data_IF_633713916871
#
_entry.id   IF_633713916871
#
_cell.length_a   1.000
_cell.length_b   1.000
_cell.length_c   1.000
_cell.angle_alpha   90.00
_cell.angle_beta   90.00
_cell.angle_gamma   90.00
#
_symmetry.space_group_name_H-M   'P 1'
#
loop_
_entity.id
_entity.type
_entity.pdbx_description
1 polymer ?
#
# COMPACT_ATOMS: atom_id res chain seq x y z
N UNK A 1 37.97 19.55 21.78
CA UNK A 1 36.54 18.87 21.69
C UNK A 1 35.52 20.15 22.07
N UNK A 2 34.87 21.05 21.87
CA UNK A 2 33.90 21.53 22.57
C UNK A 2 32.75 20.99 23.16
N UNK A 3 32.79 21.12 24.23
CA UNK A 3 31.61 20.65 24.91
C UNK A 3 30.45 21.25 24.05
N UNK A 4 30.32 22.38 23.40
CA UNK A 4 28.70 22.78 22.81
C UNK A 4 28.81 21.84 21.48
N UNK A 5 29.80 21.56 20.59
CA UNK A 5 29.55 20.85 19.80
C UNK A 5 29.31 19.35 19.90
N UNK A 6 29.54 19.30 21.20
CA UNK A 6 28.70 17.27 21.43
C UNK A 6 27.52 17.46 22.12
N UNK A 7 27.30 18.45 22.52
CA UNK A 7 25.97 18.59 22.89
C UNK A 7 25.36 18.77 21.24
N UNK A 8 25.09 19.32 20.69
CA UNK A 8 24.72 19.92 19.39
C UNK A 8 24.60 18.35 18.57
N UNK A 9 25.72 17.82 18.68
CA UNK A 9 25.46 16.34 17.76
C UNK A 9 24.55 15.26 19.01
N UNK A 10 24.96 15.43 20.17
CA UNK A 10 23.53 14.92 20.78
C UNK A 10 22.50 14.86 20.42
N UNK A 11 21.97 16.13 20.49
CA UNK A 11 20.54 16.63 20.34
C UNK A 11 19.94 16.07 18.79
N UNK A 12 20.81 16.63 17.53
CA UNK A 12 20.01 16.04 16.20
C UNK A 12 19.96 14.73 16.21
N UNK A 13 21.01 13.90 17.35
CA UNK A 13 21.23 12.53 16.71
C UNK A 13 19.16 11.77 17.77
N UNK A 14 19.58 12.34 18.63
CA UNK A 14 18.29 12.05 19.68
C UNK A 14 17.15 12.40 18.84
N UNK A 15 16.85 13.59 18.20
CA UNK A 15 15.51 14.16 17.21
C UNK A 15 15.22 13.26 16.10
N UNK A 16 16.85 12.81 15.42
CA UNK A 16 16.33 12.09 14.28
C UNK A 16 15.90 10.57 15.16
N UNK A 17 16.61 10.38 15.70
CA UNK A 17 15.56 8.92 16.82
C UNK A 17 14.61 8.67 16.85
N UNK A 18 14.03 9.84 17.74
CA UNK A 18 13.15 10.18 17.93
C UNK A 18 12.08 10.10 16.71
N UNK A 19 11.66 11.02 15.83
CA UNK A 19 11.21 10.95 14.79
C UNK A 19 11.17 9.56 13.74
N UNK A 20 12.12 8.89 13.37
CA UNK A 20 12.00 7.15 13.35
C UNK A 20 11.15 6.66 14.31
N UNK A 21 11.15 6.45 15.53
CA UNK A 21 9.87 5.81 16.60
C UNK A 21 8.66 6.08 16.32
N UNK A 22 8.38 7.51 15.79
CA UNK A 22 7.31 7.92 15.78
C UNK A 22 6.67 7.43 14.22
N UNK A 23 7.60 7.21 13.27
CA UNK A 23 7.34 6.85 12.17
C UNK A 23 6.98 5.63 11.65
N UNK A 24 8.05 4.56 12.44
CA UNK A 24 8.07 3.33 12.38
C UNK A 24 6.25 3.05 13.48
N UNK A 25 6.01 4.04 14.57
CA UNK A 25 5.14 3.47 15.09
C UNK A 25 3.36 4.03 14.02
N UNK A 26 3.59 5.10 13.40
CA UNK A 26 2.27 4.76 12.07
C UNK A 26 2.38 4.15 11.27
N UNK A 27 3.62 3.57 10.91
CA UNK A 27 3.67 1.91 9.58
C UNK A 27 2.64 1.18 10.67
N UNK A 28 3.21 0.74 12.41
CA UNK A 28 2.63 -0.42 12.63
C UNK A 28 1.38 0.12 12.99
N UNK A 29 0.79 1.01 13.00
CA UNK A 29 -0.62 1.30 13.27
C UNK A 29 -1.06 1.12 11.85
N UNK A 30 -0.83 1.45 10.79
CA UNK A 30 -1.03 1.18 9.71
C UNK A 30 -0.77 -0.14 9.58
N UNK A 31 -0.48 -0.99 9.71
CA UNK A 31 -0.26 -2.80 9.72
C UNK A 31 -1.27 -3.01 10.88
N UNK A 32 -1.58 -3.22 11.70
CA UNK A 32 -2.59 -2.92 12.76
C UNK A 32 -4.13 -2.91 11.97
N UNK A 33 -4.12 -1.65 11.09
CA UNK A 33 -5.04 -1.43 10.11
C UNK A 33 -5.31 -2.39 9.54
N UNK A 34 -4.15 -2.97 8.98
CA UNK A 34 -4.73 -3.74 7.84
C UNK A 34 -4.56 -5.86 8.18
N UNK A 35 -4.50 -5.73 9.72
CA UNK A 35 -4.74 -7.04 10.42
C UNK A 35 -6.50 -7.15 10.59
N UNK A 36 -6.83 -5.94 10.60
CA UNK A 36 -8.24 -6.24 10.16
C UNK A 36 -9.04 -6.62 8.91
N UNK A 37 -8.12 -6.90 7.72
CA UNK A 37 -8.64 -7.23 6.69
C UNK A 37 -7.62 -8.60 6.56
N UNK A 38 -7.12 -9.03 7.40
CA UNK A 38 -6.93 -10.71 7.14
C UNK A 38 -7.49 -11.62 7.68
N UNK A 39 -8.63 -11.06 8.53
CA UNK A 39 -9.45 -11.85 8.87
C UNK A 39 -11.07 -11.99 8.42
N UNK A 40 -10.89 -11.05 7.07
CA UNK A 40 -11.33 -10.71 6.03
C UNK A 40 -12.51 -12.33 5.14
N UNK A 41 -13.55 -13.20 5.97
CA UNK A 41 -14.44 -14.23 5.17
C UNK A 41 -14.21 -14.24 3.45
N UNK A 42 -13.45 -15.35 3.07
CA UNK A 42 -13.83 -15.03 1.59
C UNK A 42 -14.48 -16.15 1.16
N UNK A 43 -15.28 -15.73 -0.11
CA UNK A 43 -16.37 -16.41 -0.60
C UNK A 43 -16.09 -16.56 -2.50
N UNK A 44 -16.14 -17.21 -2.77
CA UNK A 44 -16.04 -17.65 -4.61
C UNK A 44 -16.86 -16.80 -4.81
N UNK A 45 -16.49 -15.95 -5.58
CA UNK A 45 -17.49 -14.78 -6.82
C UNK A 45 -16.93 -14.85 -8.31
N UNK A 46 -17.37 -14.55 -9.40
CA UNK A 46 -17.48 -14.64 -10.93
C UNK A 46 -16.92 -13.19 -11.03
N UNK A 47 -15.85 -12.60 -11.99
CA UNK A 47 -15.98 -11.44 -12.62
C UNK A 47 -16.75 -11.30 -13.55
N UNK A 48 -17.63 -10.48 -13.73
CA UNK A 48 -18.54 -10.05 -14.51
C UNK A 48 -18.15 -9.17 -15.94
N UNK A 49 -16.97 -8.46 -15.71
CA UNK A 49 -16.90 -7.20 -16.56
C UNK A 49 -15.20 -7.03 -16.12
N UNK A 50 -14.30 -6.83 -16.90
CA UNK A 50 -13.14 -6.98 -17.19
C UNK A 50 -12.21 -5.59 -18.27
N UNK A 51 -12.08 -4.62 -18.00
CA UNK A 51 -11.89 -3.85 -18.22
C UNK A 51 -11.20 -2.53 -18.29
N UNK A 52 -10.16 -1.75 -19.86
CA UNK A 52 -9.26 -0.17 -18.93
C UNK A 52 -10.04 0.62 -19.30
N UNK A 53 -10.62 1.67 -18.09
CA UNK A 53 -11.01 2.80 -18.38
C UNK A 53 -9.58 3.78 -18.65
N UNK A 54 -9.74 4.56 -19.54
CA UNK A 54 -9.16 5.60 -19.79
C UNK A 54 -9.67 7.18 -19.02
N UNK A 55 -8.76 7.04 -18.00
CA UNK A 55 -9.18 8.77 -17.43
C UNK A 55 -8.64 10.27 -17.74
N UNK A 56 -9.40 10.91 -17.43
CA UNK A 56 -8.16 11.90 -18.51
C UNK A 56 -7.72 12.36 -16.50
N UNK A 57 -6.22 12.88 -16.62
CA UNK A 57 -5.82 13.32 -15.75
C UNK A 57 -5.78 14.84 -15.20
N UNK A 58 -6.17 15.27 -14.71
CA UNK A 58 -6.64 16.78 -14.23
C UNK A 58 -5.16 17.27 -14.58
N UNK A 59 -3.83 17.16 -14.27
CA UNK A 59 -3.08 17.97 -14.26
C UNK A 59 -2.46 17.81 -15.65
N UNK A 60 -3.02 18.29 -16.60
CA UNK A 60 -2.91 18.12 -18.21
C UNK A 60 -1.77 17.26 -19.17
N UNK A 61 -1.42 16.47 -18.72
CA UNK A 61 0.06 15.83 -19.36
C UNK A 61 -0.80 14.09 -19.38
N UNK A 62 -1.64 14.00 -20.47
CA UNK A 62 -2.20 12.60 -20.95
C UNK A 62 -3.20 12.07 -19.98
N UNK A 63 -3.71 10.57 -20.51
CA UNK A 63 -4.84 9.91 -20.20
C UNK A 63 -3.83 8.59 -19.41
N UNK A 64 -4.61 8.64 -18.35
CA UNK A 64 -4.24 7.14 -17.39
C UNK A 64 -5.37 5.95 -17.68
N UNK A 65 -4.67 4.92 -17.94
CA UNK A 65 -5.59 3.76 -17.95
C UNK A 65 -5.53 3.36 -16.19
N UNK A 66 -6.91 2.86 -16.00
CA UNK A 66 -7.11 2.53 -14.80
C UNK A 66 -8.18 1.08 -15.16
N UNK A 67 -7.57 -0.23 -14.38
CA UNK A 67 -8.26 -1.45 -14.44
C UNK A 67 -9.66 -1.33 -13.83
N UNK A 68 -10.60 -1.43 -14.18
CA UNK A 68 -11.86 -2.05 -13.99
C UNK A 68 -12.58 -3.36 -13.72
N UNK A 69 -12.69 -3.96 -12.55
CA UNK A 69 -12.92 -5.13 -12.33
C UNK A 69 -14.17 -5.21 -12.07
N UNK A 70 -15.21 -5.62 -12.42
CA UNK A 70 -16.67 -6.09 -11.54
C UNK A 70 -16.66 -7.60 -11.83
N UNK A 71 -17.25 -7.53 -10.44
CA UNK A 71 -17.26 -9.30 -9.68
C UNK A 71 -18.37 -9.20 -8.89
N UNK A 72 -19.37 -10.34 -9.68
CA UNK A 72 -20.74 -10.96 -7.93
C UNK A 72 -20.19 -11.53 -7.33
N UNK A 73 -20.48 -11.86 -6.08
CA UNK A 73 -20.14 -13.20 -5.01
C UNK A 73 -21.93 -13.33 -4.51
N UNK A 74 -21.81 -14.43 -3.77
CA UNK A 74 -22.82 -14.62 -2.53
C UNK A 74 -22.30 -14.69 -1.37
N UNK A 75 -23.07 -14.16 -0.39
CA UNK A 75 -22.50 -14.53 1.17
C UNK A 75 -24.26 -14.44 1.95
N UNK A 76 -24.76 -15.58 2.24
CA UNK A 76 -25.81 -15.64 2.80
C UNK A 76 -26.82 -15.91 2.31
N UNK A 77 -26.85 -16.80 1.19
CA UNK A 77 -27.33 -16.58 -0.01
C UNK A 77 -28.11 -15.46 -0.78
N UNK A 78 -27.48 -13.82 -0.34
CA UNK A 78 -27.87 -12.58 -1.32
C UNK A 78 -26.56 -13.00 -2.39
N UNK A 79 -26.56 -12.02 -3.17
CA UNK A 79 -25.65 -11.69 -4.47
C UNK A 79 -25.26 -10.23 -3.91
N UNK A 80 -24.21 -10.25 -4.17
CA UNK A 80 -23.45 -8.59 -4.15
C UNK A 80 -22.43 -8.50 -5.38
N UNK A 81 -22.36 -7.20 -5.27
CA UNK A 81 -21.31 -6.62 -6.17
C UNK A 81 -20.28 -6.30 -6.03
N UNK A 82 -19.22 -5.96 -6.61
CA UNK A 82 -18.15 -5.40 -6.22
C UNK A 82 -17.20 -5.45 -7.37
N UNK A 83 -16.29 -4.12 -6.96
CA UNK A 83 -15.85 -3.24 -8.10
C UNK A 83 -14.03 -3.09 -7.49
N UNK A 84 -14.05 -3.60 -6.63
CA UNK A 84 -12.40 -3.10 -6.08
C UNK A 84 -11.35 -3.95 -6.16
N UNK A 85 -10.34 -3.94 -6.72
CA UNK A 85 -8.90 -4.95 -6.75
C UNK A 85 -8.57 -5.02 -5.20
N UNK A 86 -7.75 -3.83 -4.47
CA UNK A 86 -7.35 -4.16 -3.64
C UNK A 86 -7.50 -3.21 -2.55
N UNK A 87 -7.42 -3.18 -1.08
CA UNK A 87 -7.68 -2.02 0.05
C UNK A 87 -6.66 -1.23 -0.13
N UNK A 88 -7.24 0.52 -0.98
CA UNK A 88 -6.58 1.49 -0.98
C UNK A 88 -6.80 2.32 -2.17
N UNK A 89 -5.98 3.02 -2.35
CA UNK A 89 -6.50 4.01 -3.83
C UNK A 89 -6.25 3.10 -5.16
N UNK A 90 -7.20 3.04 -5.96
CA UNK A 90 -6.90 2.39 -7.12
C UNK A 90 -5.82 3.61 -7.91
N UNK A 91 -4.85 2.21 -8.16
CA UNK A 91 -3.60 2.61 -8.86
C UNK A 91 -3.31 2.44 -10.31
N UNK A 92 -3.80 3.33 -10.94
CA UNK A 92 -3.72 3.30 -12.78
C UNK A 92 -2.15 3.94 -13.06
N UNK A 93 -1.94 3.41 -14.36
CA UNK A 93 -0.33 3.12 -15.04
C UNK A 93 -0.32 1.92 -15.78
N UNK A 94 0.68 1.46 -16.00
CA UNK A 94 1.25 1.26 -17.38
C UNK A 94 0.51 -0.88 -16.78
N UNK A 95 1.04 -0.85 -15.62
CA UNK A 95 0.00 -2.09 -14.80
C UNK A 95 -1.08 -2.26 -14.98
N UNK A 96 -2.21 -1.56 -15.04
CA UNK A 96 -3.45 -1.95 -15.55
C UNK A 96 -3.57 -2.89 -16.67
N UNK A 97 -3.22 -2.97 -17.17
CA UNK A 97 -3.17 -4.11 -18.58
C UNK A 97 -3.10 -5.88 -17.67
N UNK A 98 -1.89 -5.56 -17.26
CA UNK A 98 -1.54 -6.80 -16.15
C UNK A 98 -3.00 -7.27 -15.66
N UNK A 99 -3.73 -5.82 -15.11
CA UNK A 99 -4.89 -7.13 -13.76
C UNK A 99 -5.95 -7.14 -14.72
N UNK A 100 -6.16 -6.80 -15.80
CA UNK A 100 -7.26 -6.80 -16.29
C UNK A 100 -7.23 -8.54 -17.03
N UNK A 101 -5.71 -9.04 -17.70
CA UNK A 101 -5.48 -10.45 -17.98
C UNK A 101 -5.71 -11.27 -17.03
N UNK A 102 -4.90 -10.73 -15.75
CA UNK A 102 -5.26 -11.63 -14.24
C UNK A 102 -6.76 -12.07 -13.97
N UNK A 103 -7.69 -11.00 -14.29
CA UNK A 103 -9.26 -11.22 -14.33
C UNK A 103 -9.87 -11.01 -15.19
N UNK A 104 -10.20 -11.96 -16.19
CA UNK A 104 -10.81 -11.68 -17.09
C UNK A 104 -12.32 -12.06 -17.31
N UNK A 105 -13.48 -11.58 -17.62
CA UNK A 105 -14.32 -11.57 -17.31
C UNK A 105 -15.17 -13.61 -17.74
N UNK A 106 -15.72 -14.20 -16.59
CA UNK A 106 -16.05 -14.91 -16.42
C UNK A 106 -15.25 -16.11 -15.64
N UNK A 107 -14.02 -15.69 -15.23
CA UNK A 107 -12.96 -16.23 -13.87
C UNK A 107 -13.92 -15.78 -12.50
N UNK A 108 -13.47 -17.00 -12.27
CA UNK A 108 -13.84 -17.69 -10.69
C UNK A 108 -12.38 -17.18 -10.01
N UNK A 109 -13.16 -16.17 -8.93
CA UNK A 109 -11.92 -15.01 -8.50
C UNK A 109 -12.88 -15.44 -6.74
N UNK A 110 -11.73 -15.36 -5.70
CA UNK A 110 -11.46 -15.11 -4.43
C UNK A 110 -11.92 -13.43 -3.93
N UNK A 111 -12.96 -13.80 -3.33
CA UNK A 111 -13.96 -12.06 -2.98
C UNK A 111 -13.39 -12.34 -1.93
N UNK A 112 -12.89 -11.22 -0.90
CA UNK A 112 -12.83 -11.18 0.52
C UNK A 112 -14.11 -9.98 0.77
N UNK A 113 -14.95 -10.44 1.77
CA UNK A 113 -15.38 -9.35 1.61
C UNK A 113 -15.41 -9.20 3.80
N UNK A 114 -16.22 -7.59 3.81
CA UNK A 114 -16.28 -7.22 5.43
C UNK A 114 -17.46 -7.83 5.92
N UNK A 115 -17.56 -8.95 7.05
CA UNK A 115 -18.20 -10.11 7.38
C UNK A 115 -19.20 -9.13 8.44
N UNK A 116 -18.97 -7.33 8.33
CA UNK A 116 -20.08 -7.40 9.26
C UNK A 116 -20.67 -6.00 8.50
N UNK A 117 -20.45 -5.71 7.01
CA UNK A 117 -21.02 -5.21 5.96
C UNK A 117 -20.61 -5.92 4.81
N UNK A 118 -21.24 -6.76 4.08
CA UNK A 118 -20.82 -7.59 3.27
C UNK A 118 -21.04 -6.96 1.90
N UNK A 119 -21.50 -5.78 1.87
CA UNK A 119 -21.35 -4.71 0.16
C UNK A 119 -19.86 -3.87 0.24
N UNK A 120 -18.76 -4.28 1.30
CA UNK A 120 -17.39 -4.41 1.07
C UNK A 120 -16.52 -5.35 0.68
N UNK A 121 -15.76 -5.56 -0.45
CA UNK A 121 -15.09 -6.66 -0.83
C UNK A 121 -14.29 -6.00 -1.90
N UNK A 122 -13.06 -7.01 -1.71
CA UNK A 122 -11.88 -7.01 -1.94
C UNK A 122 -11.20 -8.09 -2.96
N UNK A 123 -10.78 -8.07 -4.19
CA UNK A 123 -10.00 -9.23 -4.51
C UNK A 123 -8.74 -9.39 -4.09
N UNK A 124 -7.47 -8.70 -3.81
CA UNK A 124 -6.82 -8.88 -3.19
C UNK A 124 -6.35 -8.19 -2.13
N UNK A 125 -5.85 -8.92 -1.02
CA UNK A 125 -5.78 -8.53 0.34
C UNK A 125 -4.32 -7.93 0.99
N UNK A 126 -3.55 -7.85 -0.40
CA UNK A 126 -2.39 -7.35 -0.16
C UNK A 126 -2.43 -6.27 -0.78
N UNK A 127 -2.63 -4.92 -0.69
CA UNK A 127 -1.74 -3.56 -1.05
C UNK A 127 0.19 -3.96 -1.55
N UNK A 128 0.17 -3.77 -3.10
CA UNK A 128 1.57 -3.72 -3.17
C UNK A 128 2.93 -2.83 -2.10
N UNK A 129 3.13 -3.59 -1.48
CA UNK A 129 4.33 -2.88 -0.32
C UNK A 129 5.13 -2.82 -0.83
N UNK A 130 5.46 -2.13 -2.64
CA UNK A 130 6.85 -1.79 -2.57
C UNK A 130 7.66 -0.57 -2.04
N UNK A 131 6.74 0.34 -1.69
CA UNK A 131 6.83 1.28 -1.37
C UNK A 131 7.80 1.57 0.24
N UNK A 132 7.62 -0.07 0.87
CA UNK A 132 7.91 -0.08 2.06
C UNK A 132 9.36 -0.55 2.17
N UNK A 133 9.77 -1.20 0.86
CA UNK A 133 11.31 -1.69 1.14
C UNK A 133 11.44 -0.57 0.08
N UNK A 134 11.48 0.67 -0.39
CA UNK A 134 12.18 1.83 -1.03
C UNK A 134 12.62 2.32 0.42
N UNK A 135 11.52 2.73 1.17
CA UNK A 135 11.47 3.10 2.60
C UNK A 135 12.44 2.72 3.62
N UNK A 136 12.85 1.60 3.44
CA UNK A 136 13.76 0.67 4.44
C UNK A 136 15.27 1.11 3.88
N UNK A 137 15.60 0.84 2.26
CA UNK A 137 16.82 1.07 1.94
C UNK A 137 17.32 2.98 2.15
N UNK A 138 16.07 3.59 2.40
CA UNK A 138 16.41 5.04 2.33
C UNK A 138 16.78 5.23 3.77
N UNK A 139 16.33 4.47 5.13
CA UNK A 139 16.72 4.73 6.17
C UNK A 139 17.82 4.02 6.23
N UNK A 140 18.57 2.91 5.71
CA UNK A 140 19.84 2.41 6.39
C UNK A 140 20.68 3.00 5.25
N UNK A 141 20.41 3.79 4.62
CA UNK A 141 21.55 4.81 3.73
C UNK A 141 21.69 6.37 4.18
N UNK A 142 20.84 7.13 5.18
CA UNK A 142 20.97 7.79 5.75
C UNK A 142 21.78 7.61 7.15
N UNK A 143 21.23 6.48 7.43
CA UNK A 143 21.68 5.96 9.28
C UNK A 143 23.59 6.00 8.50
N UNK A 144 23.63 5.23 7.26
CA UNK A 144 25.11 4.92 7.32
C UNK A 144 26.12 6.60 6.74
N UNK A 145 25.38 6.77 6.29
CA UNK A 145 25.91 8.72 5.74
C UNK A 145 26.04 9.29 7.17
N UNK A 146 25.60 9.09 8.03
CA UNK A 146 25.17 9.66 9.19
C UNK A 146 26.60 9.33 10.01
N UNK A 147 26.64 7.81 9.89
CA UNK A 147 27.84 7.29 11.02
C UNK A 147 29.20 7.56 10.15
N UNK A 148 29.50 7.65 9.06
CA UNK A 148 30.36 7.92 8.44
C UNK A 148 31.00 9.15 7.86
N UNK A 149 30.08 10.70 7.99
CA UNK A 149 30.40 11.71 8.42
C UNK A 149 31.07 12.10 10.00
N UNK A 150 30.67 11.57 10.72
CA UNK A 150 31.19 11.60 12.13
C UNK A 150 32.30 10.82 12.02
N UNK A 151 32.62 9.96 11.81
CA UNK A 151 33.89 9.09 11.63
C UNK A 151 35.04 9.64 11.06
N UNK A 152 34.92 10.31 9.93
CA UNK A 152 35.39 11.64 9.04
C UNK A 152 36.06 12.52 9.64
N UNK A 153 35.35 13.22 11.27
CA UNK A 153 35.55 14.16 11.51
C UNK A 153 36.36 13.92 13.14
N UNK A 154 36.08 12.68 13.43
CA UNK A 154 36.55 12.78 14.56
C UNK A 154 38.60 11.57 14.40
N UNK A 155 38.93 11.98 12.86
CA UNK A 155 40.42 11.01 12.59
C UNK A 155 40.88 12.18 12.02
#
# INVERSE_FOLDING_TARGET
MDNEVLLVVGIIGCTVMILNVIFLGILFAAQRKMNAVKTWPSTMGTVMASYLERRRSSNNRGSVNYPVVQYAYQVGGQSYQGRRIAPGMEVGGTGAGKVVERYPAGAQVMVFYNPQNPSDAVLETKAPAQWILWLVLVIIDVTLCGMAAVFAFTL
#
